data_IF_646359749387
#
_entry.id   IF_646359749387
#
_cell.length_a   1.000
_cell.length_b   1.000
_cell.length_c   1.000
_cell.angle_alpha   90.00
_cell.angle_beta   90.00
_cell.angle_gamma   90.00
#
_symmetry.space_group_name_H-M   'P 1'
#
loop_
_entity.id
_entity.type
_entity.pdbx_description
1 polymer ?
#
# COMPACT_ATOMS: atom_id res chain seq x y z
N UNK A 1 -7.81 17.00 17.88
CA UNK A 1 -7.37 15.72 18.92
C UNK A 1 -5.60 16.26 19.19
N UNK A 2 -4.85 17.32 18.36
CA UNK A 2 -3.15 16.77 18.83
C UNK A 2 -2.79 17.89 19.78
N UNK A 3 -4.11 19.13 20.60
CA UNK A 3 -3.89 19.79 21.24
C UNK A 3 -4.84 19.02 22.67
N UNK A 4 -5.51 18.31 22.93
CA UNK A 4 -6.38 17.63 23.79
C UNK A 4 -5.29 16.36 24.04
N UNK A 5 -4.12 15.99 23.57
CA UNK A 5 -3.11 15.27 24.00
C UNK A 5 -1.79 15.76 24.73
N UNK A 6 -1.47 16.84 23.88
CA UNK A 6 -0.35 18.10 24.51
C UNK A 6 -0.78 18.46 25.81
N UNK A 7 -1.95 18.92 26.65
CA UNK A 7 -2.37 19.66 26.63
C UNK A 7 -3.35 18.51 28.54
N UNK A 8 -3.20 16.66 27.79
CA UNK A 8 -3.66 16.12 28.70
C UNK A 8 -3.46 16.34 30.09
N UNK A 9 -2.43 16.21 30.36
CA UNK A 9 -2.10 16.60 31.96
C UNK A 9 -1.39 17.70 32.33
N UNK A 10 -1.65 18.71 31.48
CA UNK A 10 -1.29 20.09 31.77
C UNK A 10 -1.99 20.73 33.08
N UNK A 11 -3.12 20.56 33.70
CA UNK A 11 -4.39 20.67 34.64
C UNK A 11 -3.56 20.33 36.39
N UNK A 12 -3.12 19.31 35.80
CA UNK A 12 -2.24 18.13 36.43
C UNK A 12 -0.71 18.36 36.93
N UNK A 13 0.15 18.63 36.21
CA UNK A 13 1.41 18.71 36.30
C UNK A 13 2.01 20.24 35.63
N UNK A 14 1.16 21.27 35.33
CA UNK A 14 1.56 22.52 34.38
C UNK A 14 2.39 21.88 33.27
N UNK A 15 2.78 20.84 32.76
CA UNK A 15 3.56 20.80 31.83
C UNK A 15 2.82 20.02 30.58
N UNK A 16 3.29 20.55 29.62
CA UNK A 16 3.06 20.04 28.25
C UNK A 16 3.51 18.55 28.23
N UNK A 17 3.00 17.96 27.51
CA UNK A 17 3.12 16.52 27.30
C UNK A 17 3.69 16.62 25.65
N UNK A 18 4.93 16.11 25.33
CA UNK A 18 5.14 15.55 23.92
C UNK A 18 5.77 14.30 23.52
N UNK A 19 5.15 13.17 24.20
CA UNK A 19 5.18 11.68 24.22
C UNK A 19 3.54 11.73 24.23
N UNK A 20 3.48 10.32 22.89
CA UNK A 20 2.31 10.24 23.11
C UNK A 20 2.12 8.59 23.80
N UNK A 21 1.14 8.07 24.72
CA UNK A 21 1.14 6.62 24.64
C UNK A 21 0.32 5.41 23.40
N UNK A 22 0.78 4.25 23.71
CA UNK A 22 0.45 3.20 22.40
C UNK A 22 -1.85 3.59 22.01
N UNK A 23 -2.17 3.53 23.35
CA UNK A 23 -3.84 4.07 22.70
C UNK A 23 -3.94 5.33 22.51
N UNK A 24 -3.79 6.62 23.19
CA UNK A 24 -4.05 7.49 22.84
C UNK A 24 -3.59 8.07 21.09
N UNK A 25 -2.03 7.20 20.46
CA UNK A 25 -1.68 6.96 19.57
C UNK A 25 -2.87 6.52 18.51
N UNK A 26 -3.43 5.64 18.93
CA UNK A 26 -4.06 4.28 18.18
C UNK A 26 -5.72 5.56 17.84
N UNK A 27 -5.68 6.64 19.10
CA UNK A 27 -7.31 7.40 18.90
C UNK A 27 -7.15 8.28 17.68
N UNK A 28 -5.99 8.85 17.72
CA UNK A 28 -5.69 9.93 16.83
C UNK A 28 -5.29 9.53 15.14
N UNK A 29 -4.16 8.20 15.06
CA UNK A 29 -4.11 7.90 14.19
C UNK A 29 -5.75 7.28 13.23
N UNK A 30 -6.37 6.59 13.87
CA UNK A 30 -7.60 5.89 13.30
C UNK A 30 -8.79 6.99 13.41
N UNK A 31 -8.97 8.27 14.00
CA UNK A 31 -9.66 9.69 13.69
C UNK A 31 -9.16 10.51 12.86
N UNK A 32 -7.95 10.84 12.56
CA UNK A 32 -7.48 11.68 11.54
C UNK A 32 -6.82 10.68 10.16
N UNK A 33 -7.24 9.22 10.42
CA UNK A 33 -6.91 8.26 9.01
C UNK A 33 -6.13 9.02 8.46
N UNK A 34 -4.70 9.62 7.94
CA UNK A 34 -4.11 10.03 7.44
C UNK A 34 -4.43 9.73 5.74
N UNK A 35 -4.25 10.53 4.87
CA UNK A 35 -5.17 9.29 3.74
C UNK A 35 -3.12 8.90 3.14
N UNK A 36 -2.18 8.00 3.78
CA UNK A 36 -1.29 7.60 3.59
C UNK A 36 -1.73 6.22 2.70
N UNK A 37 -1.90 6.84 1.26
CA UNK A 37 -1.76 6.31 0.38
C UNK A 37 -0.65 6.21 -0.41
N UNK A 38 -0.86 4.89 -1.64
CA UNK A 38 0.32 4.82 -2.67
C UNK A 38 0.49 6.02 -3.43
N UNK A 39 0.56 6.70 -3.14
CA UNK A 39 0.78 7.98 -4.46
C UNK A 39 0.78 7.08 -5.98
N UNK A 40 0.34 7.32 -7.41
CA UNK A 40 0.80 6.84 -8.60
C UNK A 40 1.87 7.27 -8.30
N UNK A 41 3.15 8.70 -8.42
CA UNK A 41 4.07 9.12 -7.98
C UNK A 41 5.16 8.04 -7.30
N UNK A 42 4.64 7.34 -5.93
CA UNK A 42 5.10 6.41 -5.14
C UNK A 42 5.51 5.12 -6.42
N UNK A 43 4.53 5.30 -6.92
CA UNK A 43 4.09 3.44 -7.40
C UNK A 43 5.22 3.82 -8.63
N UNK A 44 5.26 4.34 -9.16
CA UNK A 44 6.36 4.90 -10.30
C UNK A 44 8.04 4.42 -9.79
N UNK A 45 8.35 5.59 -8.80
CA UNK A 45 9.21 5.61 -7.65
C UNK A 45 10.14 4.02 -7.62
N UNK A 46 8.90 3.15 -6.76
CA UNK A 46 9.19 1.88 -6.59
C UNK A 46 9.38 1.22 -8.17
N UNK A 47 8.89 1.16 -9.04
CA UNK A 47 9.26 0.32 -10.65
C UNK A 47 10.53 1.29 -10.78
N UNK A 48 11.17 2.19 -10.69
CA UNK A 48 12.41 2.93 -11.02
C UNK A 48 13.32 2.30 -10.53
N UNK A 49 13.18 1.67 -9.02
CA UNK A 49 14.21 0.69 -8.04
C UNK A 49 14.07 -0.90 -8.40
N UNK A 50 12.74 -1.22 -8.32
CA UNK A 50 12.96 -2.36 -8.78
C UNK A 50 12.71 -3.21 -10.31
N UNK A 51 11.96 -2.48 -11.27
CA UNK A 51 12.06 -2.19 -12.24
C UNK A 51 13.03 -2.45 -13.90
N UNK A 52 13.15 -3.25 -14.35
CA UNK A 52 14.50 -2.80 -15.72
C UNK A 52 13.76 -2.11 -16.80
N UNK A 53 14.18 -1.53 -17.64
CA UNK A 53 13.45 -0.92 -18.64
C UNK A 53 13.22 -1.97 -19.98
N UNK A 54 12.38 -1.87 -20.32
CA UNK A 54 11.64 -2.81 -21.57
C UNK A 54 12.24 -2.34 -22.98
N UNK A 55 11.42 -2.62 -24.13
CA UNK A 55 11.71 -2.08 -25.11
C UNK A 55 11.22 -1.36 -25.62
N UNK A 56 10.16 -0.48 -24.85
CA UNK A 56 9.29 0.19 -25.07
C UNK A 56 9.94 1.45 -24.14
N UNK A 57 10.70 1.34 -23.21
CA UNK A 57 11.41 2.74 -22.76
C UNK A 57 11.07 2.85 -21.25
N UNK A 58 9.52 2.27 -21.43
CA UNK A 58 9.23 1.99 -19.56
C UNK A 58 9.46 1.13 -18.35
N UNK A 59 9.96 1.74 -17.26
CA UNK A 59 10.12 0.45 -16.29
C UNK A 59 8.89 -0.39 -15.85
N UNK A 60 9.49 -1.60 -15.86
CA UNK A 60 8.40 -2.74 -15.79
C UNK A 60 9.57 -3.87 -14.86
N UNK A 61 8.34 -4.56 -14.26
CA UNK A 61 8.84 -5.87 -13.99
C UNK A 61 8.34 -7.22 -14.24
N UNK A 62 9.63 -8.04 -14.80
CA UNK A 62 8.30 -9.42 -15.12
C UNK A 62 7.20 -10.18 -13.92
N UNK A 63 6.61 -10.87 -14.93
CA UNK A 63 6.04 -11.47 -14.07
C UNK A 63 6.16 -12.62 -12.81
N UNK A 64 7.60 -13.18 -13.72
CA UNK A 64 7.83 -14.32 -12.40
C UNK A 64 8.35 -13.46 -11.23
N UNK A 65 9.88 -12.40 -11.89
CA UNK A 65 10.36 -11.53 -10.76
C UNK A 65 9.00 -11.43 -9.73
N UNK A 66 8.34 -10.56 -10.60
CA UNK A 66 7.13 -9.85 -9.43
C UNK A 66 6.59 -10.77 -8.77
N UNK A 67 6.20 -12.01 -9.28
CA UNK A 67 5.70 -12.64 -8.10
C UNK A 67 6.81 -13.52 -6.78
N UNK A 68 8.04 -13.87 -7.16
CA UNK A 68 9.18 -13.62 -6.26
C UNK A 68 9.59 -12.46 -5.48
N UNK A 69 8.89 -11.26 -5.96
CA UNK A 69 9.21 -9.90 -4.99
C UNK A 69 8.12 -10.31 -3.71
N UNK A 70 7.00 -10.21 -4.43
CA UNK A 70 5.97 -10.38 -3.31
C UNK A 70 6.01 -11.24 -2.20
N UNK A 71 6.62 -12.14 -2.41
CA UNK A 71 7.41 -13.58 -1.59
C UNK A 71 8.83 -13.28 -0.80
N UNK A 72 9.40 -12.74 -1.32
CA UNK A 72 10.83 -12.14 -0.63
C UNK A 72 11.17 -10.88 0.34
N UNK A 73 10.26 -9.89 -0.27
CA UNK A 73 10.58 -8.83 -0.02
C UNK A 73 9.02 -7.91 0.84
N UNK A 74 9.40 -7.23 1.92
CA UNK A 74 8.72 -6.68 2.74
C UNK A 74 7.95 -7.99 4.08
N UNK A 75 6.76 -7.90 4.28
CA UNK A 75 5.91 -8.44 4.94
C UNK A 75 5.91 -10.16 4.87
N UNK A 76 6.00 -10.82 5.27
CA UNK A 76 6.11 -12.64 5.01
C UNK A 76 4.59 -13.28 4.21
N UNK A 77 4.91 -13.34 3.31
CA UNK A 77 3.60 -13.48 2.44
C UNK A 77 4.09 -15.30 1.58
N UNK A 78 3.03 -16.47 2.33
CA UNK A 78 3.18 -17.48 1.35
C UNK A 78 2.73 -17.43 -0.10
N UNK A 79 2.79 -18.50 -0.92
CA UNK A 79 2.60 -18.87 -2.25
C UNK A 79 0.84 -18.97 -2.03
N UNK A 80 0.42 -19.49 -0.96
CA UNK A 80 -1.29 -19.65 -0.80
C UNK A 80 -1.85 -18.36 -0.92
N UNK A 81 -1.22 -17.61 0.39
CA UNK A 81 -1.90 -16.01 0.63
C UNK A 81 -1.59 -15.49 -0.29
N UNK A 82 -0.61 -15.45 -1.22
CA UNK A 82 -0.76 -14.99 -2.70
C UNK A 82 -1.77 -15.22 -3.43
N UNK A 83 -1.83 -16.41 -3.68
CA UNK A 83 -2.66 -17.20 -4.85
C UNK A 83 -4.10 -16.44 -4.14
N UNK A 84 -4.38 -16.80 -3.10
CA UNK A 84 -5.82 -16.35 -2.46
C UNK A 84 -5.98 -14.73 -2.66
N UNK A 85 -4.69 -14.17 -2.51
CA UNK A 85 -4.91 -12.35 -3.11
C UNK A 85 -5.15 -12.13 -4.44
N UNK A 86 -4.40 -12.83 -5.17
CA UNK A 86 -4.77 -12.44 -6.98
C UNK A 86 -6.21 -13.45 -6.55
N UNK A 87 -6.82 -14.09 -6.36
CA UNK A 87 -8.28 -14.60 -6.54
C UNK A 87 -9.15 -13.60 -6.39
N UNK A 88 -8.79 -13.27 -4.89
CA UNK A 88 -9.98 -12.05 -4.72
C UNK A 88 -9.77 -10.86 -5.71
N UNK A 89 -8.30 -10.44 -5.96
CA UNK A 89 -8.51 -8.75 -6.85
C UNK A 89 -8.92 -9.29 -7.83
N UNK A 90 -8.83 -10.21 -8.99
CA UNK A 90 -9.28 -10.90 -10.01
C UNK A 90 -10.74 -11.14 -9.77
N UNK A 91 -11.31 -11.33 -8.50
CA UNK A 91 -12.74 -11.46 -8.78
C UNK A 91 -13.02 -12.91 -8.78
N UNK A 92 -12.19 -14.13 -9.10
CA UNK A 92 -12.51 -15.23 -8.62
C UNK A 92 -13.05 -16.25 -7.54
N UNK A 93 -12.85 -15.11 -6.37
CA UNK A 93 -13.35 -15.75 -5.14
C UNK A 93 -14.20 -14.16 -4.82
N UNK A 94 -15.54 -14.36 -4.87
CA UNK A 94 -16.81 -13.49 -4.64
C UNK A 94 -16.84 -13.16 -3.19
N UNK A 95 -16.32 -14.78 -2.41
CA UNK A 95 -16.57 -14.20 -0.63
C UNK A 95 -15.18 -13.70 -0.19
N UNK A 96 -14.38 -12.79 -0.17
CA UNK A 96 -13.15 -12.25 0.35
C UNK A 96 -12.71 -13.11 1.72
N UNK A 97 -12.16 -13.65 1.81
CA UNK A 97 -10.79 -13.58 3.20
C UNK A 97 -11.88 -14.96 3.70
N UNK A 98 -10.97 -16.20 3.88
CA UNK A 98 -11.67 -17.44 4.08
C UNK A 98 -11.95 -17.52 5.62
N UNK A 99 -12.64 -16.81 6.19
CA UNK A 99 -13.28 -16.87 7.90
C UNK A 99 -14.33 -17.32 7.95
N UNK A 100 -15.03 -17.39 6.84
CA UNK A 100 -16.31 -17.32 7.20
C UNK A 100 -16.26 -19.69 7.02
N UNK A 101 -16.64 -20.46 8.61
CA UNK A 101 -16.31 -21.21 8.58
C UNK A 101 -17.85 -22.51 7.66
N UNK A 102 -18.34 -22.06 7.09
CA UNK A 102 -19.82 -22.24 6.29
C UNK A 102 -19.87 -22.47 4.96
N UNK A 103 -18.72 -21.95 3.75
CA UNK A 103 -18.34 -21.42 2.54
C UNK A 103 -17.63 -23.11 2.49
N UNK A 104 -18.82 -24.28 2.03
CA UNK A 104 -18.14 -25.06 1.61
C UNK A 104 -17.11 -24.83 0.78
N UNK A 105 -15.83 -26.39 1.28
CA UNK A 105 -14.85 -26.28 0.19
C UNK A 105 -15.08 -26.05 -1.53
N UNK A 106 -15.56 -25.01 -2.08
CA UNK A 106 -15.46 -24.95 -3.49
C UNK A 106 -13.71 -24.26 -3.42
N UNK A 107 -12.82 -25.47 -3.96
CA UNK A 107 -11.53 -25.47 -4.62
C UNK A 107 -12.03 -24.33 -5.38
N UNK A 108 -11.52 -22.91 -4.98
CA UNK A 108 -11.51 -21.97 -5.42
C UNK A 108 -10.25 -22.09 -6.84
N UNK A 109 -10.81 -22.17 -8.17
CA UNK A 109 -10.22 -22.27 -9.46
C UNK A 109 -8.75 -21.36 -9.37
N UNK A 110 -7.32 -22.52 -8.90
CA UNK A 110 -6.12 -22.03 -8.65
C UNK A 110 -6.35 -20.99 -10.32
N UNK A 111 -5.50 -19.82 -9.41
CA UNK A 111 -5.71 -18.77 -9.79
C UNK A 111 -4.62 -19.22 -11.39
N UNK A 112 -4.65 -18.93 -12.46
CA UNK A 112 -3.29 -19.17 -13.96
C UNK A 112 -2.94 -17.93 -14.21
N UNK A 113 -1.84 -17.51 -13.49
CA UNK A 113 -0.70 -16.67 -13.65
C UNK A 113 -0.32 -16.28 -14.79
N UNK A 114 -0.35 -16.77 -15.50
CA UNK A 114 0.31 -16.99 -17.34
C UNK A 114 -1.43 -16.29 -17.95
N UNK A 115 -2.32 -16.25 -17.41
CA UNK A 115 -3.46 -16.23 -17.82
C UNK A 115 -3.75 -14.92 -17.67
N UNK A 116 -3.78 -14.29 -16.05
CA UNK A 116 -4.50 -13.36 -15.27
C UNK A 116 -3.16 -11.83 -15.89
N UNK A 117 -2.12 -12.26 -15.55
CA UNK A 117 -1.18 -11.30 -15.37
C UNK A 117 -0.09 -11.38 -16.85
N UNK A 118 0.24 -10.17 -17.56
CA UNK A 118 1.39 -10.04 -18.41
C UNK A 118 2.75 -10.76 -18.11
N UNK A 119 3.52 -10.45 -19.24
CA UNK A 119 5.11 -10.99 -19.05
C UNK A 119 5.39 -9.54 -18.29
N UNK A 120 5.32 -8.51 -18.86
CA UNK A 120 5.62 -7.14 -18.19
C UNK A 120 4.73 -6.92 -17.51
N UNK A 121 4.49 -6.44 -16.23
CA UNK A 121 4.20 -5.41 -15.41
C UNK A 121 4.97 -4.41 -15.43
N UNK A 122 3.98 -3.02 -15.94
CA UNK A 122 4.26 -1.63 -15.55
C UNK A 122 3.47 -1.09 -14.36
N UNK A 123 4.06 0.21 -13.88
CA UNK A 123 3.26 0.46 -12.48
C UNK A 123 1.73 1.07 -12.87
N UNK A 124 1.59 1.86 -13.93
CA UNK A 124 0.19 1.83 -14.57
C UNK A 124 -0.43 0.14 -14.95
N UNK A 125 -0.18 -0.70 -14.69
CA UNK A 125 -0.63 -1.86 -15.63
C UNK A 125 -0.88 -2.69 -13.84
N UNK A 126 0.34 -2.48 -12.78
CA UNK A 126 -0.11 -2.75 -11.84
C UNK A 126 -1.46 -1.89 -10.76
N UNK A 127 -0.94 -0.38 -10.83
CA UNK A 127 -2.38 0.14 -10.80
C UNK A 127 -3.79 -0.45 -10.88
N UNK A 128 -4.29 0.12 -12.68
CA UNK A 128 -5.09 -0.43 -12.80
C UNK A 128 -5.80 -1.71 -13.11
N UNK A 129 -5.27 -2.69 -13.64
CA UNK A 129 -5.48 -3.96 -14.05
C UNK A 129 -5.19 -5.05 -13.01
N UNK A 130 -4.37 -4.86 -11.71
CA UNK A 130 -4.09 -5.71 -10.97
C UNK A 130 -4.77 -5.07 -9.40
N UNK A 131 -4.53 -4.01 -9.49
CA UNK A 131 -5.20 -3.33 -7.91
C UNK A 131 -6.67 -2.66 -8.33
N UNK A 132 -6.58 -2.36 -9.21
CA UNK A 132 -8.11 -1.77 -9.74
C UNK A 132 -8.37 -0.85 -9.40
N UNK A 133 -7.46 0.17 -9.23
CA UNK A 133 -7.36 1.98 -8.67
C UNK A 133 -7.80 2.61 -10.09
N UNK A 134 -8.25 3.69 -9.80
CA UNK A 134 -8.15 5.26 -10.66
C UNK A 134 -7.05 5.79 -10.33
N UNK A 135 -6.22 5.83 -11.51
CA UNK A 135 -4.95 6.56 -11.55
C UNK A 135 -5.18 8.15 -11.73
N UNK A 136 -5.36 8.83 -10.10
CA UNK A 136 -5.67 10.01 -10.39
C UNK A 136 -4.42 10.90 -10.59
N UNK A 137 -3.76 11.93 -11.18
CA UNK A 137 -2.96 12.23 -11.45
C UNK A 137 -2.68 13.27 -10.39
N UNK A 138 -2.02 13.14 -9.54
CA UNK A 138 -1.33 14.32 -8.57
C UNK A 138 -1.35 15.57 -8.76
N UNK A 139 -2.49 16.66 -8.88
CA UNK A 139 -2.82 17.77 -8.96
C UNK A 139 -1.50 18.53 -7.56
N UNK A 140 -0.29 18.02 -7.88
CA UNK A 140 0.43 19.09 -6.88
C UNK A 140 0.46 19.45 -5.95
N UNK A 141 0.81 18.95 -4.67
CA UNK A 141 1.24 19.47 -3.84
C UNK A 141 2.53 18.73 -2.85
N UNK A 142 3.19 18.14 -3.17
CA UNK A 142 4.35 17.77 -2.13
C UNK A 142 4.42 18.72 -1.47
N UNK A 143 4.17 19.07 -0.05
CA UNK A 143 4.49 19.95 1.16
C UNK A 143 6.55 20.21 1.05
N UNK A 144 7.16 20.90 0.06
CA UNK A 144 8.41 21.28 0.08
C UNK A 144 8.30 21.43 0.97
N UNK A 145 9.54 21.23 1.88
CA UNK A 145 10.31 21.43 3.64
C UNK A 145 11.35 22.86 2.51
N UNK A 146 10.66 23.65 2.50
CA UNK A 146 11.25 24.85 2.83
C UNK A 146 10.85 25.95 3.32
N UNK A 147 11.09 26.42 4.16
CA UNK A 147 12.25 27.38 4.78
C UNK A 147 12.73 27.88 6.17
N UNK A 148 13.80 27.37 6.68
CA UNK A 148 14.73 28.11 7.59
C UNK A 148 16.03 28.11 6.77
N UNK A 149 16.69 28.64 5.89
CA UNK A 149 17.95 29.25 5.96
C UNK A 149 18.28 30.35 4.68
N UNK A 150 17.59 31.47 5.09
CA UNK A 150 18.12 32.48 4.45
C UNK A 150 18.08 33.82 5.47
N UNK A 151 19.32 33.65 6.45
CA UNK A 151 18.82 35.09 7.09
C UNK A 151 20.56 35.23 7.07
N UNK A 152 21.10 36.02 6.27
CA UNK A 152 22.54 36.80 5.80
C UNK A 152 21.98 37.75 7.00
#
# INVERSE_FOLDING_TARGET
>A
MFNEIRFSEYVDTGKLIDKINLPDFFKVYLNHRPPFGNTMSGIQRSFDILGFTNSKGKKAIRREDFLKLLQTKGEHMTEEEMSDCFATLFGLNPEGWKSEPAASSVKGSEICFEEELPDEITAEIFTTQILGLTISQDSGQDPTVSEVERRA
#
